data_IF_901163868619
#
_entry.id   IF_901163868619
#
_cell.length_a   1.000
_cell.length_b   1.000
_cell.length_c   1.000
_cell.angle_alpha   90.00
_cell.angle_beta   90.00
_cell.angle_gamma   90.00
#
_symmetry.space_group_name_H-M   'P 1'
#
loop_
_entity.id
_entity.type
_entity.pdbx_description
1 polymer ?
#
# COMPACT_ATOMS: atom_id res chain seq x y z
N UNK A 1 -9.55 17.04 -1.39
CA UNK A 1 -9.10 16.00 0.28
C UNK A 1 -10.88 15.61 0.34
N UNK A 2 -12.04 16.22 0.43
CA UNK A 2 -13.48 15.99 0.73
C UNK A 2 -13.95 14.83 0.29
N UNK A 3 -13.52 14.16 -0.96
CA UNK A 3 -13.83 12.81 -0.89
C UNK A 3 -13.38 11.72 -0.42
N UNK A 4 -12.17 12.04 0.53
CA UNK A 4 -11.52 11.23 1.34
C UNK A 4 -12.40 11.14 2.78
N UNK A 5 -12.49 12.36 3.23
CA UNK A 5 -12.87 12.87 4.34
C UNK A 5 -14.06 12.13 5.24
N UNK A 6 -14.70 11.55 4.42
CA UNK A 6 -15.64 10.52 5.00
C UNK A 6 -15.08 9.14 5.29
N UNK A 7 -13.87 8.65 4.91
CA UNK A 7 -13.55 7.32 5.15
C UNK A 7 -12.38 7.54 6.50
N UNK A 8 -12.79 6.81 7.54
CA UNK A 8 -11.72 6.27 8.94
C UNK A 8 -10.19 5.80 7.97
N UNK A 9 -10.44 4.59 6.82
CA UNK A 9 -8.93 4.44 6.69
C UNK A 9 -9.58 3.98 5.42
N UNK A 10 -8.27 3.79 4.25
CA UNK A 10 -8.21 3.53 2.91
C UNK A 10 -7.43 2.26 3.08
N UNK A 11 -7.72 0.99 2.45
CA UNK A 11 -6.91 -0.23 2.48
C UNK A 11 -6.27 -0.25 0.84
N UNK A 12 -5.41 -0.63 0.60
CA UNK A 12 -4.58 -1.42 -0.79
C UNK A 12 -4.58 -2.33 -0.51
N UNK A 13 -5.06 -3.67 -1.17
CA UNK A 13 -5.02 -4.61 -1.41
C UNK A 13 -4.82 -5.47 -3.07
N UNK A 14 -4.03 -6.68 -3.60
CA UNK A 14 -3.52 -6.51 -4.59
C UNK A 14 -3.36 -5.52 -5.95
N UNK A 15 -3.03 -4.22 -5.85
CA UNK A 15 -3.47 -2.83 -6.44
C UNK A 15 -1.70 -2.49 -6.76
N UNK A 16 -1.56 -2.45 -8.15
CA UNK A 16 -0.44 -1.46 -8.70
C UNK A 16 -0.52 -0.36 -8.54
N UNK A 17 0.84 0.89 -8.05
CA UNK A 17 0.73 2.04 -8.16
C UNK A 17 0.17 2.43 -9.51
N UNK A 18 0.45 1.94 -10.64
CA UNK A 18 0.13 2.65 -11.93
C UNK A 18 -1.55 2.62 -12.09
N UNK A 19 -2.07 1.70 -11.15
CA UNK A 19 -3.84 1.80 -11.43
C UNK A 19 -4.24 2.75 -11.18
N UNK A 20 -3.39 3.72 -9.87
CA UNK A 20 -3.75 5.25 -9.40
C UNK A 20 -3.00 6.31 -9.91
N UNK A 21 -1.22 5.96 -10.98
CA UNK A 21 -0.87 6.81 -11.30
C UNK A 21 -1.49 7.32 -12.87
N UNK A 22 -1.83 5.85 -13.44
CA UNK A 22 -2.24 6.01 -14.68
C UNK A 22 -3.49 6.40 -15.00
N UNK A 23 -4.64 7.20 -14.67
CA UNK A 23 -5.88 7.65 -14.61
C UNK A 23 -5.61 7.43 -15.98
N UNK A 24 -7.00 6.83 -16.67
CA UNK A 24 -7.65 6.94 -18.56
C UNK A 24 -7.36 8.42 -18.95
N UNK A 25 -7.85 9.57 -18.15
CA UNK A 25 -8.01 10.34 -18.68
C UNK A 25 -5.95 11.19 -18.48
N UNK A 26 -4.95 10.78 -18.21
CA UNK A 26 -3.81 10.53 -18.01
C UNK A 26 -3.40 9.91 -19.22
N UNK A 27 -3.57 8.64 -19.40
CA UNK A 27 -2.87 7.62 -20.36
C UNK A 27 -3.76 7.73 -21.59
N UNK A 28 -4.41 7.84 -21.82
CA UNK A 28 -5.16 8.10 -23.31
C UNK A 28 -5.73 9.14 -23.76
N UNK A 29 -5.57 10.44 -22.84
CA UNK A 29 -5.61 11.56 -23.03
C UNK A 29 -4.73 12.46 -23.22
N UNK A 30 -4.07 12.49 -22.48
CA UNK A 30 -2.42 13.21 -21.82
C UNK A 30 -3.08 14.22 -21.04
N UNK A 31 -4.40 14.13 -20.27
CA UNK A 31 -4.86 15.01 -19.32
C UNK A 31 -3.71 14.97 -17.78
N UNK A 32 -3.33 16.25 -17.67
CA UNK A 32 -3.07 16.24 -16.16
C UNK A 32 -3.92 16.11 -14.88
N UNK A 33 -3.76 15.58 -14.16
CA UNK A 33 -4.91 15.33 -12.69
C UNK A 33 -3.85 15.00 -11.47
N UNK A 34 -4.91 15.17 -10.18
CA UNK A 34 -3.95 15.38 -9.13
C UNK A 34 -3.37 14.14 -9.20
N UNK A 35 -2.37 13.74 -8.58
CA UNK A 35 -1.69 12.60 -8.18
C UNK A 35 -1.87 12.05 -6.88
N UNK A 36 -2.99 10.94 -7.31
CA UNK A 36 -3.67 10.22 -5.94
C UNK A 36 -3.06 9.30 -5.31
N UNK A 37 -1.60 9.18 -4.99
CA UNK A 37 -0.42 8.52 -4.47
C UNK A 37 -0.11 9.80 -3.38
N UNK A 38 0.40 11.42 -3.85
CA UNK A 38 0.52 12.02 -3.10
C UNK A 38 -0.69 12.79 -1.99
N UNK A 39 -2.41 12.59 -2.73
CA UNK A 39 -3.44 13.02 -2.05
C UNK A 39 -3.52 11.75 -0.51
N UNK A 40 -3.50 10.40 -1.05
CA UNK A 40 -3.35 9.12 0.12
C UNK A 40 -2.41 9.59 0.97
N UNK A 41 -0.96 9.94 0.66
CA UNK A 41 0.21 10.18 2.10
C UNK A 41 -0.15 11.54 2.30
N UNK A 42 -0.90 12.47 2.24
CA UNK A 42 -1.53 13.71 2.87
C UNK A 42 -2.58 13.68 3.58
N UNK A 43 -3.40 13.01 3.19
CA UNK A 43 -4.28 12.58 3.68
C UNK A 43 -3.81 11.74 5.12
N UNK A 44 -3.27 10.21 4.96
CA UNK A 44 -2.84 9.69 6.24
C UNK A 44 -1.89 10.63 7.19
N UNK A 45 -1.44 11.54 6.83
CA UNK A 45 -0.63 12.16 7.75
C UNK A 45 -1.48 13.38 8.27
N UNK A 46 -2.37 13.47 7.70
CA UNK A 46 -3.54 14.39 8.26
C UNK A 46 -4.52 13.29 9.43
N UNK A 47 -3.93 12.23 9.90
CA UNK A 47 -5.09 10.88 10.60
C UNK A 47 -6.12 10.18 10.11
N UNK A 48 -5.87 9.94 8.39
CA UNK A 48 -6.67 9.38 8.35
C UNK A 48 -5.43 7.79 8.38
N UNK A 49 -6.09 6.27 8.15
CA UNK A 49 -5.68 5.48 8.41
C UNK A 49 -5.27 4.63 6.98
N UNK A 50 -4.13 4.47 6.78
CA UNK A 50 -3.54 3.78 5.31
C UNK A 50 -3.49 2.67 5.90
N UNK A 51 -3.60 1.59 4.79
CA UNK A 51 -3.37 0.26 5.13
C UNK A 51 -3.20 -0.54 3.88
N UNK A 52 -1.92 -1.34 3.86
CA UNK A 52 -1.34 -2.12 2.36
C UNK A 52 -1.29 -3.43 3.01
N UNK A 53 -2.07 -4.41 2.44
CA UNK A 53 -1.91 -6.03 1.98
C UNK A 53 -1.28 -6.44 1.34
N UNK A 54 -0.67 -7.19 1.54
CA UNK A 54 0.70 -8.15 0.63
C UNK A 54 -0.36 -8.65 -0.59
N UNK A 55 0.31 -8.90 -1.59
CA UNK A 55 0.05 -9.48 -2.76
C UNK A 55 0.77 -9.55 -3.99
N UNK A 56 1.07 -9.95 -4.85
CA UNK A 56 1.34 -10.03 -6.34
C UNK A 56 1.45 -8.56 -6.86
N UNK A 57 0.35 -7.60 -6.37
CA UNK A 57 0.14 -6.32 -6.83
C UNK A 57 0.21 -5.13 -5.55
N UNK A 58 0.93 -5.88 -4.69
CA UNK A 58 1.45 -4.89 -3.69
C UNK A 58 2.75 -4.77 -3.27
N UNK A 59 2.91 -4.12 -2.57
CA UNK A 59 4.41 -3.33 -2.10
C UNK A 59 5.64 -3.24 -3.97
N UNK A 60 6.08 -4.49 -3.68
CA UNK A 60 6.95 -3.99 -5.27
C UNK A 60 6.72 -5.48 -6.04
N UNK A 61 5.79 -6.74 -5.45
CA UNK A 61 5.24 -7.12 -5.89
C UNK A 61 5.57 -7.85 -7.85
N UNK A 62 4.68 -9.32 -8.16
CA UNK A 62 5.73 -9.82 -9.23
C UNK A 62 6.57 -9.10 -9.89
N UNK A 63 7.43 -9.65 -10.38
CA UNK A 63 8.77 -9.02 -11.22
C UNK A 63 8.98 -7.54 -11.24
N UNK A 64 8.61 -7.12 -9.70
CA UNK A 64 8.45 -5.27 -9.41
C UNK A 64 7.04 -4.83 -9.76
N UNK A 65 6.16 -5.37 -10.42
CA UNK A 65 5.13 -4.34 -11.03
C UNK A 65 4.22 -4.29 -10.65
N UNK A 66 4.31 -4.15 -9.14
CA UNK A 66 3.31 -3.33 -8.31
C UNK A 66 3.55 -1.69 -8.29
N UNK A 67 5.19 -1.73 -8.25
CA UNK A 67 5.89 -0.38 -8.28
C UNK A 67 5.26 0.60 -7.27
N UNK A 68 5.16 0.38 -5.98
CA UNK A 68 5.04 0.89 -4.45
C UNK A 68 6.33 1.78 -4.58
N UNK A 69 7.61 1.42 -4.73
CA UNK A 69 8.91 1.87 -4.14
C UNK A 69 8.95 3.45 -4.60
N UNK A 70 9.44 3.50 -4.18
CA UNK A 70 9.89 5.42 -4.42
C UNK A 70 8.74 6.37 -4.68
N UNK A 71 7.34 5.68 -4.07
CA UNK A 71 5.98 6.37 -4.33
C UNK A 71 5.94 7.21 -3.18
N UNK A 72 4.87 7.79 -3.67
CA UNK A 72 4.65 8.87 -2.18
C UNK A 72 3.56 8.09 -0.96
N UNK A 73 2.93 7.33 -1.43
CA UNK A 73 2.46 5.75 -0.54
C UNK A 73 3.39 5.48 0.38
N UNK A 74 4.60 5.01 -0.33
CA UNK A 74 5.67 4.26 0.45
C UNK A 74 6.23 5.64 1.73
N UNK A 75 6.42 7.03 1.73
CA UNK A 75 6.31 7.55 2.25
C UNK A 75 5.14 7.88 4.04
N UNK A 76 4.17 7.31 3.35
CA UNK A 76 3.01 7.48 4.60
C UNK A 76 3.39 5.73 5.10
N UNK A 77 3.57 4.44 4.05
CA UNK A 77 3.90 3.04 5.11
C UNK A 77 5.11 3.35 6.45
N UNK A 78 4.74 2.69 7.06
CA UNK A 78 5.56 2.11 8.10
C UNK A 78 6.85 1.15 7.62
N UNK A 79 7.27 0.98 6.61
CA UNK A 79 7.98 0.06 5.66
C UNK A 79 8.32 0.57 4.19
N UNK A 80 9.41 0.76 4.22
CA UNK A 80 10.48 0.38 2.69
C UNK A 80 10.15 -0.59 1.40
N UNK A 81 9.60 -0.26 0.81
CA UNK A 81 9.81 -1.57 -0.83
C UNK A 81 11.17 -1.72 -1.10
N UNK A 82 11.29 -2.81 -1.50
CA UNK A 82 12.66 -3.09 -2.32
C UNK A 82 11.90 -2.78 -3.55
N UNK A 83 13.33 -2.52 -4.46
CA UNK A 83 13.44 -2.02 -5.53
C UNK A 83 13.44 -3.13 -6.50
N UNK A 84 13.36 -4.24 -6.38
CA UNK A 84 12.99 -5.50 -7.07
C UNK A 84 11.81 -6.38 -6.81
N UNK A 85 11.79 -7.35 -7.47
CA UNK A 85 10.53 -8.84 -7.06
C UNK A 85 10.86 -8.93 -5.28
N UNK A 86 9.71 -8.78 -4.50
CA UNK A 86 9.74 -9.02 -3.42
C UNK A 86 8.88 -10.05 -2.85
N UNK A 87 8.70 -10.62 -3.38
CA UNK A 87 8.21 -12.18 -3.78
C UNK A 87 8.43 -13.21 -2.43
N UNK A 88 8.33 -13.82 -1.50
CA UNK A 88 9.25 -14.93 -0.73
C UNK A 88 7.74 -16.19 -1.32
N UNK A 89 8.00 -17.16 -1.97
CA UNK A 89 7.31 -17.83 -2.49
C UNK A 89 7.47 -19.35 -1.10
N UNK A 90 6.82 -19.51 -0.32
CA UNK A 90 6.90 -20.46 0.64
C UNK A 90 5.72 -21.57 0.14
N UNK A 91 5.92 -22.71 -0.46
CA UNK A 91 5.01 -23.59 -1.12
C UNK A 91 4.91 -24.52 0.14
N UNK A 92 5.52 -24.91 0.74
CA UNK A 92 5.61 -26.05 2.11
C UNK A 92 4.86 -25.23 3.20
N UNK A 93 4.73 -24.11 3.00
CA UNK A 93 3.76 -22.96 3.96
C UNK A 93 5.06 -22.63 4.85
N UNK A 94 3.95 -21.45 5.83
CA UNK A 94 4.55 -20.75 6.86
C UNK A 94 3.79 -20.30 7.78
N UNK A 95 4.53 -20.13 8.78
CA UNK A 95 3.85 -19.91 10.56
C UNK A 95 4.70 -18.22 10.28
N UNK A 96 3.69 -17.84 10.69
CA UNK A 96 3.78 -16.43 11.13
C UNK A 96 4.17 -16.33 13.35
N UNK A 97 5.32 -16.22 13.50
CA UNK A 97 5.36 -15.52 14.61
C UNK A 97 5.68 -13.98 14.84
N UNK A 98 5.05 -14.30 16.59
CA UNK A 98 4.73 -12.45 17.04
C UNK A 98 6.38 -12.23 17.76
N UNK A 99 6.53 -11.33 16.88
CA UNK A 99 8.55 -10.80 17.59
C UNK A 99 8.23 -9.58 18.54
N UNK A 100 6.88 -8.95 18.46
CA UNK A 100 6.48 -7.79 18.88
C UNK A 100 5.69 -7.72 20.81
N UNK A 101 5.08 -6.56 20.73
CA UNK A 101 4.52 -6.55 22.21
C UNK A 101 3.19 -7.72 22.06
N UNK A 102 3.58 -8.51 22.96
CA UNK A 102 1.89 -9.59 22.83
C UNK A 102 0.81 -9.13 23.70
N UNK A 103 1.01 -7.86 24.17
CA UNK A 103 0.04 -6.77 25.00
C UNK A 103 -0.45 -6.20 24.12
N UNK A 104 -0.35 -5.97 22.58
CA UNK A 104 -0.79 -4.87 21.72
C UNK A 104 -2.21 -5.28 21.20
N UNK A 105 -3.44 -4.34 21.18
CA UNK A 105 -4.75 -4.71 21.00
C UNK A 105 -4.81 -5.72 19.99
N UNK A 106 -4.07 -5.79 18.51
CA UNK A 106 -3.93 -6.59 17.25
C UNK A 106 -3.66 -7.81 17.85
N UNK A 107 -3.26 -8.25 18.92
CA UNK A 107 -3.04 -9.63 19.40
C UNK A 107 -4.08 -10.00 19.73
N UNK A 108 -4.81 -9.50 20.49
CA UNK A 108 -6.08 -9.75 21.74
C UNK A 108 -6.95 -10.96 20.58
N UNK A 109 -6.42 -12.16 21.76
CA UNK A 109 -7.36 -13.24 21.14
C UNK A 109 -6.56 -14.09 20.43
N UNK A 110 -5.34 -13.64 19.83
CA UNK A 110 -4.53 -14.41 18.91
C UNK A 110 -3.37 -15.42 19.88
N UNK A 111 -3.05 -16.80 20.26
CA UNK A 111 -1.87 -17.37 20.39
C UNK A 111 -1.11 -17.76 19.73
#
# INVERSE_FOLDING_TARGET
>A
MEGLSQYKAIMLSDIGANSLLLHPGVWLHGKTVPNRLKLLRDWTRGGGGLVMIGGYFSFQGIDGKARWHRTAVEDALPVTCLPYDDRLEIPEGFRPQITGRRDHALFAGIE
#
